data_IF_664184461133
#
_entry.id   IF_664184461133
#
_cell.length_a   1.000
_cell.length_b   1.000
_cell.length_c   1.000
_cell.angle_alpha   90.00
_cell.angle_beta   90.00
_cell.angle_gamma   90.00
#
_symmetry.space_group_name_H-M   'P 1'
#
loop_
_entity.id
_entity.type
_entity.pdbx_description
1 polymer ?
#
# COMPACT_ATOMS: atom_id res chain seq x y z
N UNK A 1 -11.75 -52.96 -18.06
CA UNK A 1 -11.35 -52.08 -16.68
C UNK A 1 -9.55 -51.25 -16.30
N UNK A 2 -9.57 -50.72 -17.59
CA UNK A 2 -8.38 -50.12 -18.24
C UNK A 2 -8.66 -48.69 -18.62
N UNK A 3 -9.58 -48.21 -19.05
CA UNK A 3 -10.18 -46.65 -19.23
C UNK A 3 -10.48 -45.68 -18.18
N UNK A 4 -11.13 -46.58 -17.11
CA UNK A 4 -11.40 -45.70 -15.96
C UNK A 4 -9.82 -45.23 -14.88
N UNK A 5 -9.25 -46.16 -15.21
CA UNK A 5 -7.96 -45.89 -14.44
C UNK A 5 -6.78 -44.61 -15.11
N UNK A 6 -7.25 -44.46 -16.29
CA UNK A 6 -6.05 -43.57 -17.87
C UNK A 6 -6.93 -42.51 -17.49
N UNK A 7 -8.49 -42.26 -17.27
CA UNK A 7 -8.84 -41.09 -17.30
C UNK A 7 -8.57 -39.92 -15.92
N UNK A 8 -8.78 -40.68 -15.00
CA UNK A 8 -7.92 -39.97 -13.68
C UNK A 8 -6.78 -39.47 -13.47
N UNK A 9 -5.85 -40.47 -13.82
CA UNK A 9 -4.32 -40.02 -14.59
C UNK A 9 -4.09 -38.59 -15.38
N UNK A 10 -4.88 -38.78 -16.33
CA UNK A 10 -4.74 -37.24 -17.14
C UNK A 10 -5.48 -36.04 -15.83
N UNK A 11 -7.02 -36.42 -15.39
CA UNK A 11 -6.89 -35.14 -14.75
C UNK A 11 -6.17 -34.68 -13.88
N UNK A 12 -5.45 -35.59 -12.95
CA UNK A 12 -4.74 -34.48 -11.89
C UNK A 12 -3.52 -34.26 -12.12
N UNK A 13 -3.22 -34.72 -13.74
CA UNK A 13 -1.28 -33.85 -14.53
C UNK A 13 -2.16 -32.37 -15.26
N UNK A 14 -3.53 -32.06 -15.53
CA UNK A 14 -3.79 -30.75 -15.99
C UNK A 14 -4.02 -30.35 -14.70
N UNK A 15 -4.52 -30.50 -13.56
CA UNK A 15 -4.94 -29.62 -12.25
C UNK A 15 -3.46 -28.87 -11.84
N UNK A 16 -2.56 -30.42 -11.96
CA UNK A 16 -1.18 -29.65 -11.73
C UNK A 16 -0.36 -28.39 -12.01
N UNK A 17 -1.26 -27.87 -13.94
CA UNK A 17 -0.68 -27.31 -14.53
C UNK A 17 -1.17 -26.17 -14.11
N UNK A 18 -2.23 -25.69 -13.34
CA UNK A 18 -3.07 -24.40 -12.89
C UNK A 18 -1.81 -23.71 -11.90
N UNK A 19 -1.06 -24.74 -10.46
CA UNK A 19 -0.60 -24.10 -9.70
C UNK A 19 0.90 -23.35 -9.81
N UNK A 20 1.21 -23.84 -11.08
CA UNK A 20 2.40 -22.93 -11.06
C UNK A 20 2.32 -21.32 -11.77
N UNK A 21 1.13 -20.84 -11.93
CA UNK A 21 1.07 -19.23 -12.73
C UNK A 21 0.56 -19.08 -11.95
N UNK A 22 0.35 -18.68 -10.27
CA UNK A 22 -0.20 -18.03 -8.75
C UNK A 22 1.02 -17.12 -8.28
N UNK A 23 2.28 -17.61 -9.20
CA UNK A 23 3.33 -16.67 -8.62
C UNK A 23 3.56 -15.33 -9.73
N UNK A 24 2.33 -14.77 -10.09
CA UNK A 24 2.43 -13.65 -10.99
C UNK A 24 3.39 -12.80 -9.83
N UNK A 25 4.19 -12.15 -10.25
CA UNK A 25 4.82 -10.99 -9.50
C UNK A 25 4.50 -9.87 -9.36
N UNK A 26 4.21 -9.76 -7.64
CA UNK A 26 3.88 -8.25 -7.01
C UNK A 26 3.96 -7.44 -8.15
N UNK A 27 3.13 -6.47 -8.60
CA UNK A 27 3.37 -5.41 -9.45
C UNK A 27 4.05 -4.66 -8.66
N UNK A 28 5.41 -3.84 -9.04
CA UNK A 28 5.40 -2.65 -8.13
C UNK A 28 4.72 -1.66 -8.26
N UNK A 29 4.82 -0.53 -6.87
CA UNK A 29 3.27 0.06 -6.74
C UNK A 29 4.12 1.42 -7.68
N UNK A 30 3.88 2.15 -8.54
CA UNK A 30 4.35 3.12 -9.19
C UNK A 30 3.50 4.73 -7.86
N UNK A 31 4.24 5.54 -8.40
CA UNK A 31 3.74 7.14 -7.69
C UNK A 31 2.24 6.82 -8.12
N UNK A 32 1.97 6.77 -8.82
CA UNK A 32 0.19 6.74 -9.59
C UNK A 32 -0.69 6.05 -8.47
N UNK A 33 -0.05 4.94 -8.29
CA UNK A 33 -0.53 3.56 -7.95
C UNK A 33 -0.55 4.43 -5.91
N UNK A 34 0.28 4.65 -5.70
CA UNK A 34 0.56 5.40 -4.01
C UNK A 34 -0.43 6.41 -3.97
N UNK A 35 -0.64 7.11 -5.08
CA UNK A 35 -1.70 8.21 -4.65
C UNK A 35 -3.14 7.93 -5.18
N UNK A 36 -2.94 6.89 -5.77
CA UNK A 36 -4.52 6.28 -5.63
C UNK A 36 -4.96 5.55 -4.56
N UNK A 37 -4.01 4.52 -3.81
CA UNK A 37 -4.42 4.15 -2.71
C UNK A 37 -4.08 4.93 -1.26
N UNK A 38 -3.63 6.35 -1.55
CA UNK A 38 -3.65 7.15 -0.03
C UNK A 38 -4.79 7.86 -0.22
N UNK A 39 -5.92 8.22 -1.31
CA UNK A 39 -6.92 8.63 -1.84
C UNK A 39 -8.33 8.08 -0.90
N UNK A 40 -7.99 6.62 -0.97
CA UNK A 40 -8.86 5.49 -0.39
C UNK A 40 -7.64 4.90 0.73
N UNK A 41 -7.05 6.05 1.51
CA UNK A 41 -6.68 5.17 3.43
C UNK A 41 -7.39 5.56 3.91
N UNK A 42 -8.54 5.94 4.00
CA UNK A 42 -9.72 5.84 4.86
C UNK A 42 -10.79 4.50 4.71
N UNK A 43 -10.38 3.49 5.58
CA UNK A 43 -11.92 2.59 5.24
C UNK A 43 -13.30 3.48 5.60
N UNK A 44 -14.32 2.73 5.04
CA UNK A 44 -15.43 2.98 5.69
C UNK A 44 -15.94 2.37 6.93
N UNK A 45 -15.31 1.27 7.02
CA UNK A 45 -15.78 0.31 8.25
C UNK A 45 -15.12 1.06 9.97
N UNK A 46 -13.82 1.93 9.50
CA UNK A 46 -12.92 2.84 10.80
C UNK A 46 -13.46 3.91 10.98
N UNK A 47 -14.21 4.35 10.02
CA UNK A 47 -15.48 6.26 9.86
C UNK A 47 -16.06 5.91 10.90
N UNK A 48 -16.00 4.84 12.24
CA UNK A 48 -17.13 4.94 13.72
C UNK A 48 -16.38 6.05 14.72
N UNK A 49 -14.47 6.13 14.68
CA UNK A 49 -13.67 7.01 15.14
C UNK A 49 -13.27 7.99 14.90
N UNK A 50 -13.35 8.34 13.15
CA UNK A 50 -12.51 9.49 13.15
C UNK A 50 -14.18 10.10 12.87
N UNK A 51 -14.08 11.14 13.60
CA UNK A 51 -14.94 12.07 13.48
C UNK A 51 -15.20 12.73 12.34
N UNK A 52 -16.22 12.77 11.04
CA UNK A 52 -16.16 13.11 9.77
C UNK A 52 -16.03 14.43 9.57
N UNK A 53 -16.32 15.05 10.49
CA UNK A 53 -15.66 16.82 10.82
C UNK A 53 -14.60 17.38 10.59
N UNK A 54 -13.59 16.42 11.18
CA UNK A 54 -11.80 16.69 11.34
C UNK A 54 -11.19 16.63 10.25
N UNK A 55 -10.90 15.29 9.14
CA UNK A 55 -10.15 15.20 8.22
C UNK A 55 -10.82 15.06 7.03
N UNK A 56 -10.97 16.58 6.52
CA UNK A 56 -11.54 16.66 5.13
C UNK A 56 -10.56 15.96 4.06
N UNK A 57 -11.43 16.15 3.15
CA UNK A 57 -10.57 15.77 1.75
C UNK A 57 -9.40 16.59 0.92
N UNK A 58 -9.58 17.51 1.63
CA UNK A 58 -8.48 18.66 0.99
C UNK A 58 -7.13 17.94 2.09
N UNK A 59 -7.33 18.11 3.06
CA UNK A 59 -6.47 17.62 4.53
C UNK A 59 -5.40 16.47 3.98
N UNK A 60 -6.37 15.49 3.42
CA UNK A 60 -6.19 14.30 2.99
C UNK A 60 -5.54 14.62 1.71
N UNK A 61 -5.46 15.09 0.71
CA UNK A 61 -4.97 15.39 -0.42
C UNK A 61 -3.51 16.16 -0.60
N UNK A 62 -3.54 16.91 0.55
CA UNK A 62 -2.63 17.57 1.06
C UNK A 62 -1.35 16.57 1.71
N UNK A 63 -1.99 16.27 2.64
CA UNK A 63 -0.57 14.66 3.05
C UNK A 63 -0.40 13.97 2.11
N UNK A 64 -1.44 13.50 1.10
CA UNK A 64 -0.72 12.88 -0.14
C UNK A 64 0.20 13.56 -0.96
N UNK A 65 -0.02 14.11 -1.49
CA UNK A 65 1.18 15.48 -1.89
C UNK A 65 2.06 15.23 -0.88
N UNK A 66 2.42 15.62 0.47
CA UNK A 66 3.34 15.29 1.42
C UNK A 66 4.12 14.42 0.99
N UNK A 67 4.00 13.24 1.03
CA UNK A 67 3.87 11.68 0.83
C UNK A 67 4.64 11.78 -0.68
N UNK A 68 3.98 12.08 -1.59
CA UNK A 68 4.17 11.82 -2.62
C UNK A 68 5.76 12.55 -3.02
N UNK A 69 5.97 13.72 -2.43
CA UNK A 69 7.16 14.61 -2.26
C UNK A 69 8.52 13.90 -1.88
N UNK A 70 7.94 13.11 -0.95
CA UNK A 70 8.79 12.12 -0.45
C UNK A 70 9.54 10.78 -1.07
N UNK A 71 8.36 10.44 -1.95
CA UNK A 71 8.38 9.22 -3.23
C UNK A 71 9.60 9.73 -4.31
N UNK A 72 9.21 10.95 -4.90
CA UNK A 72 9.88 11.26 -5.97
C UNK A 72 11.39 11.46 -5.65
N UNK A 73 11.63 11.50 -4.09
CA UNK A 73 13.09 11.55 -4.23
C UNK A 73 14.37 10.19 -4.31
N UNK A 74 15.13 10.17 -4.40
CA UNK A 74 15.62 9.14 -4.61
C UNK A 74 16.87 8.83 -3.79
N UNK A 75 16.49 7.69 -2.65
CA UNK A 75 16.88 7.44 -1.49
C UNK A 75 18.56 6.52 -2.07
N UNK A 76 19.60 6.47 -1.17
CA UNK A 76 20.39 5.11 -1.00
C UNK A 76 19.83 4.31 -0.48
N UNK A 77 18.66 3.99 0.39
CA UNK A 77 18.56 2.63 0.10
C UNK A 77 16.89 2.97 1.56
N UNK A 78 16.28 1.66 1.80
CA UNK A 78 15.12 1.57 2.41
C UNK A 78 15.16 2.23 3.79
N UNK A 79 16.07 2.34 4.22
CA UNK A 79 16.15 2.45 5.61
C UNK A 79 15.73 4.15 5.87
N UNK A 80 16.77 4.81 4.55
CA UNK A 80 16.08 6.52 4.37
C UNK A 80 14.95 7.16 3.78
N UNK A 81 14.53 5.92 2.90
CA UNK A 81 13.17 6.03 2.40
C UNK A 81 11.96 6.09 3.22
N UNK A 82 11.77 4.92 3.94
CA UNK A 82 10.76 4.72 5.28
C UNK A 82 11.44 6.27 6.29
N UNK A 83 12.43 6.31 6.39
CA UNK A 83 12.77 8.09 7.65
C UNK A 83 11.75 8.86 6.77
N UNK A 84 11.87 9.24 5.51
CA UNK A 84 11.34 9.91 4.58
C UNK A 84 9.95 10.22 5.15
N UNK A 85 9.10 8.81 5.05
CA UNK A 85 7.86 9.00 5.17
C UNK A 85 7.92 9.21 6.59
N UNK A 86 8.55 8.49 7.58
CA UNK A 86 8.05 8.95 8.81
C UNK A 86 8.30 10.31 9.20
N UNK A 87 8.82 10.91 8.98
CA UNK A 87 9.20 12.42 9.04
C UNK A 87 7.85 13.09 8.46
N UNK A 88 7.22 12.75 7.07
CA UNK A 88 6.03 13.37 7.20
C UNK A 88 5.00 12.39 8.04
N UNK A 89 5.00 11.94 8.56
CA UNK A 89 3.64 11.50 9.43
C UNK A 89 4.15 12.56 10.56
N UNK A 90 5.62 12.30 11.43
CA UNK A 90 5.73 13.18 12.42
C UNK A 90 5.44 14.68 12.41
N UNK A 91 5.93 15.46 11.09
CA UNK A 91 5.68 16.86 10.94
C UNK A 91 3.84 17.10 10.92
N UNK A 92 3.31 16.22 10.62
CA UNK A 92 1.85 16.04 10.07
C UNK A 92 1.26 16.49 11.51
N UNK A 93 1.59 15.38 12.45
CA UNK A 93 1.23 14.73 13.47
C UNK A 93 1.46 16.11 14.93
N UNK A 94 2.30 16.93 14.56
CA UNK A 94 2.78 18.16 15.49
C UNK A 94 2.13 19.45 15.07
N UNK A 95 1.16 19.35 13.35
CA UNK A 95 0.36 20.23 12.93
C UNK A 95 -0.97 20.04 13.05
N UNK A 96 -1.82 21.68 14.23
CA UNK A 96 -2.78 21.33 14.66
C UNK A 96 -3.61 20.98 13.54
N UNK A 97 -3.81 21.24 12.45
CA UNK A 97 -4.53 21.15 11.05
C UNK A 97 -4.39 19.64 10.20
N UNK A 98 -3.75 19.00 11.00
CA UNK A 98 -4.06 17.31 10.71
C UNK A 98 -3.99 16.04 12.02
N UNK A 99 -4.20 17.14 13.24
CA UNK A 99 -4.72 16.39 14.06
C UNK A 99 -5.77 15.29 14.38
N UNK A 100 -6.85 16.17 13.71
CA UNK A 100 -8.21 14.76 13.37
C UNK A 100 -7.67 13.67 11.80
N UNK A 101 -6.61 13.95 11.28
CA UNK A 101 -5.89 13.00 10.46
C UNK A 101 -5.52 11.79 11.10
N UNK A 102 -5.14 11.43 11.73
CA UNK A 102 -4.41 10.71 12.29
C UNK A 102 -4.08 9.14 11.56
N UNK A 103 -5.35 8.32 11.80
CA UNK A 103 -5.36 7.22 11.29
C UNK A 103 -5.33 7.23 9.31
N UNK A 104 -5.76 8.34 9.24
CA UNK A 104 -5.53 8.57 7.90
C UNK A 104 -4.06 8.48 7.39
N UNK A 105 -3.39 9.38 7.78
CA UNK A 105 -1.85 9.54 8.21
C UNK A 105 -0.90 8.53 8.54
N UNK A 106 -1.47 7.25 9.77
CA UNK A 106 -1.00 6.46 10.12
C UNK A 106 -0.65 5.11 8.83
N UNK A 107 -2.49 5.17 7.69
CA UNK A 107 -2.40 4.30 6.84
C UNK A 107 -1.73 4.52 5.62
N UNK A 108 -1.64 6.05 5.35
CA UNK A 108 -1.08 6.34 3.99
C UNK A 108 0.82 6.21 4.84
N UNK A 109 0.97 6.53 5.71
CA UNK A 109 2.53 5.97 6.10
C UNK A 109 3.03 4.64 5.72
N UNK A 110 1.75 3.86 5.67
CA UNK A 110 2.35 2.49 5.58
C UNK A 110 2.33 2.03 4.38
N UNK A 111 1.43 2.41 3.84
CA UNK A 111 1.22 2.22 1.92
C UNK A 111 3.11 3.37 1.44
N UNK A 112 3.03 4.43 1.75
CA UNK A 112 4.82 4.93 1.88
C UNK A 112 5.79 4.06 2.00
N UNK A 113 5.24 3.17 3.28
CA UNK A 113 6.93 2.46 3.50
C UNK A 113 6.62 0.76 2.58
N UNK A 114 5.56 0.84 2.19
CA UNK A 114 5.28 -0.53 1.29
C UNK A 114 5.83 -0.55 0.19
N UNK A 115 5.82 1.07 -0.23
CA UNK A 115 6.35 1.64 -2.03
C UNK A 115 7.97 1.17 -1.40
N UNK A 116 8.32 1.92 -0.48
CA UNK A 116 9.95 1.86 -0.05
C UNK A 116 10.36 0.44 -0.11
N UNK A 117 9.67 -0.47 0.29
CA UNK A 117 10.48 -1.83 0.62
C UNK A 117 10.66 -2.61 -0.62
N UNK A 118 9.68 -2.22 -1.55
CA UNK A 118 9.48 -2.41 -2.99
C UNK A 118 10.65 -2.22 -3.92
N UNK A 119 11.26 -0.53 -3.78
CA UNK A 119 12.06 -0.02 -4.74
C UNK A 119 13.32 0.07 -3.96
N UNK A 120 13.60 -0.05 -2.31
CA UNK A 120 14.98 -0.02 -2.18
C UNK A 120 15.41 -1.31 -1.55
N UNK A 121 16.76 -1.60 -1.59
CA UNK A 121 17.45 -2.68 -1.31
C UNK A 121 17.34 -2.49 0.79
N UNK A 122 17.90 -3.53 1.24
CA UNK A 122 18.01 -3.35 2.51
C UNK A 122 19.50 -2.58 2.68
#
# INVERSE_FOLDING_TARGET
>A
MNISRIAMALCCLLLAGVLLESCAARETMNISDFRFRCRFAEDDELSNNDNFAGCDLQMQAQLCDQYTEVLKVEYANRDACIQGCNSVQAGSMTQTMFSSCNNFAVRTNTICEQYCRQHYPR
#
